data_IF_249214122188
#
_entry.id   IF_249214122188
#
_cell.length_a   1.000
_cell.length_b   1.000
_cell.length_c   1.000
_cell.angle_alpha   90.00
_cell.angle_beta   90.00
_cell.angle_gamma   90.00
#
_symmetry.space_group_name_H-M   'P 1'
#
loop_
_entity.id
_entity.type
_entity.pdbx_description
1 polymer ?
#
# COMPACT_ATOMS: atom_id res chain seq x y z
N UNK A 1 -67.89 13.13 40.64
CA UNK A 1 -67.38 12.49 39.19
C UNK A 1 -66.07 13.39 39.00
N UNK A 2 -64.89 12.38 39.41
CA UNK A 2 -63.42 12.63 38.80
C UNK A 2 -62.92 11.17 38.28
N UNK A 3 -62.73 11.51 36.62
CA UNK A 3 -61.64 10.58 35.96
C UNK A 3 -60.31 10.00 36.34
N UNK A 4 -59.49 9.77 37.00
CA UNK A 4 -58.26 9.82 36.72
C UNK A 4 -57.88 9.11 35.87
N UNK A 5 -57.23 9.84 34.32
CA UNK A 5 -56.77 8.82 33.96
C UNK A 5 -55.22 9.20 34.11
N UNK A 6 -54.63 7.76 34.24
CA UNK A 6 -53.57 7.29 34.18
C UNK A 6 -52.70 7.47 32.58
N UNK A 7 -52.01 8.13 32.34
CA UNK A 7 -51.15 8.12 31.16
C UNK A 7 -50.18 7.20 30.88
N UNK A 8 -50.00 6.49 30.73
CA UNK A 8 -48.69 5.02 30.43
C UNK A 8 -47.66 5.86 29.60
N UNK A 9 -46.73 6.57 29.68
CA UNK A 9 -45.68 6.84 28.90
C UNK A 9 -44.76 5.61 28.84
N UNK A 10 -45.31 5.22 27.06
CA UNK A 10 -43.93 4.49 26.58
C UNK A 10 -42.90 4.67 26.47
N UNK A 11 -42.30 4.46 27.23
CA UNK A 11 -40.32 5.12 26.77
C UNK A 11 -40.29 3.89 25.67
N UNK A 12 -39.83 4.81 24.71
CA UNK A 12 -39.00 4.58 23.40
C UNK A 12 -37.87 4.40 23.52
N UNK A 13 -37.05 3.59 23.87
CA UNK A 13 -35.81 3.49 23.59
C UNK A 13 -35.12 3.53 22.54
N UNK A 14 -34.37 4.53 21.99
CA UNK A 14 -33.78 4.47 20.38
C UNK A 14 -32.75 3.14 20.60
N UNK A 15 -33.22 2.48 19.40
CA UNK A 15 -32.12 1.05 18.74
C UNK A 15 -31.32 2.06 17.99
N UNK A 16 -30.20 2.26 18.98
CA UNK A 16 -28.94 2.88 18.21
C UNK A 16 -28.92 2.16 16.87
N UNK A 17 -29.11 2.66 15.75
CA UNK A 17 -27.79 1.43 14.27
C UNK A 17 -26.70 2.00 14.86
N UNK A 18 -26.45 0.66 15.58
CA UNK A 18 -24.57 0.75 15.64
C UNK A 18 -24.25 0.92 14.16
N UNK A 19 -23.27 1.67 13.43
CA UNK A 19 -22.73 1.62 12.00
C UNK A 19 -21.80 0.49 12.43
N UNK A 20 -21.92 -0.52 11.51
CA UNK A 20 -21.08 -1.66 11.71
C UNK A 20 -19.39 -1.37 11.47
N UNK A 21 -18.87 -1.54 12.52
CA UNK A 21 -17.27 -0.71 12.20
C UNK A 21 -16.57 -1.21 10.44
N UNK A 22 -16.08 -0.40 9.67
CA UNK A 22 -15.29 -0.94 9.07
C UNK A 22 -14.01 -1.00 9.00
N UNK A 23 -13.31 -1.54 8.42
CA UNK A 23 -11.83 -1.79 8.50
C UNK A 23 -11.07 -1.40 6.86
N UNK A 24 -10.73 0.02 6.11
CA UNK A 24 -10.35 -0.28 5.14
C UNK A 24 -11.78 -0.23 4.13
N UNK A 25 -12.44 0.25 4.64
CA UNK A 25 -13.92 0.85 3.73
C UNK A 25 -14.94 -1.05 3.51
N UNK A 26 -14.24 -2.01 4.44
CA UNK A 26 -14.89 -3.54 4.75
C UNK A 26 -15.06 -4.07 6.07
N UNK A 27 -16.29 -4.26 6.53
CA UNK A 27 -16.76 -4.92 8.03
C UNK A 27 -15.77 -6.09 7.73
N UNK A 28 -15.77 -7.01 6.63
CA UNK A 28 -15.13 -8.22 6.54
C UNK A 28 -13.52 -8.68 6.87
N UNK A 29 -13.18 -7.14 6.61
CA UNK A 29 -11.16 -6.78 6.84
C UNK A 29 -11.24 -6.98 8.15
N UNK A 30 -12.35 -6.16 9.39
CA UNK A 30 -11.41 -6.00 10.85
C UNK A 30 -11.14 -7.35 11.44
N UNK A 31 -11.50 -8.42 11.17
CA UNK A 31 -10.95 -9.48 11.91
C UNK A 31 -9.77 -10.31 11.59
N UNK A 32 -9.38 -9.95 10.12
CA UNK A 32 -8.18 -10.59 9.35
C UNK A 32 -7.14 -9.73 9.87
N UNK A 33 -5.61 -10.50 10.13
CA UNK A 33 -4.38 -9.75 9.95
C UNK A 33 -4.27 -9.23 9.07
N UNK A 34 -2.96 -8.18 9.02
CA UNK A 34 -2.45 -7.64 7.88
C UNK A 34 -2.04 -8.33 7.51
N UNK A 35 -1.47 -9.12 7.76
CA UNK A 35 -0.36 -9.95 6.95
C UNK A 35 -1.37 -11.50 5.82
N UNK A 36 -2.68 -11.18 5.80
CA UNK A 36 -3.45 -12.15 5.66
C UNK A 36 -4.00 -11.18 4.49
N UNK A 37 -3.96 -10.11 4.22
CA UNK A 37 -5.23 -9.24 3.35
C UNK A 37 -4.02 -9.56 2.10
N UNK A 38 -4.50 -8.98 0.64
CA UNK A 38 -3.79 -8.79 -0.39
C UNK A 38 -5.11 -7.30 -0.75
N UNK A 39 -3.77 -6.16 -0.91
CA UNK A 39 -3.81 -5.04 -1.22
C UNK A 39 -3.64 -5.10 -2.81
N UNK A 40 -4.37 -3.87 -3.73
CA UNK A 40 -3.47 -3.74 -4.69
C UNK A 40 -3.01 -2.48 -4.17
N UNK A 41 -1.96 -1.95 -4.75
CA UNK A 41 -1.22 -1.19 -4.61
C UNK A 41 -0.50 0.42 -5.66
N UNK A 42 -0.43 1.48 -5.53
CA UNK A 42 0.08 2.65 -6.15
C UNK A 42 1.80 2.30 -6.50
N UNK A 43 1.88 1.42 -7.73
CA UNK A 43 3.03 1.79 -7.82
C UNK A 43 3.67 3.41 -8.34
N UNK A 44 4.76 3.77 -7.61
CA UNK A 44 5.45 5.49 -7.56
C UNK A 44 3.73 5.95 -7.44
N UNK A 45 3.34 5.89 -6.28
CA UNK A 45 2.25 7.15 -6.11
C UNK A 45 2.82 8.37 -6.17
N UNK A 46 3.94 9.18 -5.94
CA UNK A 46 3.71 10.33 -5.91
C UNK A 46 3.62 10.97 -7.45
N UNK A 47 4.11 10.23 -8.53
CA UNK A 47 4.61 10.62 -9.52
C UNK A 47 3.46 10.61 -10.66
N UNK A 48 2.45 11.86 -10.53
CA UNK A 48 1.07 12.34 -11.39
C UNK A 48 1.07 13.08 -12.43
N UNK A 49 0.63 12.52 -13.40
CA UNK A 49 0.15 13.39 -14.73
C UNK A 49 0.14 12.64 -15.96
N UNK A 50 0.50 13.30 -17.21
CA UNK A 50 0.10 12.44 -18.13
C UNK A 50 1.77 12.68 -19.10
N UNK A 51 3.04 12.96 -18.27
CA UNK A 51 4.08 13.04 -19.34
C UNK A 51 4.57 11.27 -18.89
N UNK A 52 5.80 10.73 -20.17
CA UNK A 52 5.85 9.22 -20.34
C UNK A 52 6.40 8.75 -18.89
N UNK A 53 7.38 9.50 -18.13
CA UNK A 53 7.68 8.96 -16.50
C UNK A 53 6.62 9.28 -15.61
N UNK A 54 5.36 9.64 -15.82
CA UNK A 54 4.32 9.67 -14.78
C UNK A 54 3.57 7.97 -14.41
N UNK A 55 3.13 7.69 -13.31
CA UNK A 55 2.74 6.36 -13.13
C UNK A 55 1.55 6.16 -12.27
N UNK A 56 1.04 7.38 -11.91
CA UNK A 56 -0.28 7.66 -11.81
C UNK A 56 -1.29 9.18 -12.58
N UNK A 57 -2.20 8.80 -12.39
CA UNK A 57 -3.26 9.82 -13.35
C UNK A 57 -4.03 11.12 -12.05
N UNK A 58 -4.17 10.43 -10.80
CA UNK A 58 -4.76 10.56 -9.74
C UNK A 58 -3.62 11.17 -8.84
N UNK A 59 -4.12 11.93 -7.92
CA UNK A 59 -3.53 12.21 -6.72
C UNK A 59 -3.25 11.27 -5.72
N UNK A 60 -2.14 11.77 -4.74
CA UNK A 60 -2.16 10.72 -3.61
C UNK A 60 -3.49 10.22 -2.96
N UNK A 61 -3.93 11.69 -2.54
CA UNK A 61 -5.10 11.73 -1.62
C UNK A 61 -6.51 11.13 -2.70
N UNK A 62 -6.25 11.01 -3.76
CA UNK A 62 -7.28 10.56 -4.90
C UNK A 62 -7.70 9.09 -4.77
N UNK A 63 -5.84 8.72 -4.81
CA UNK A 63 -5.42 7.71 -4.52
C UNK A 63 -6.25 6.75 -3.40
N UNK A 64 -6.06 7.44 -2.40
CA UNK A 64 -6.43 7.19 -1.30
C UNK A 64 -7.84 6.69 -0.58
N UNK A 65 -8.47 7.90 -1.65
CA UNK A 65 -9.97 8.16 -1.62
C UNK A 65 -10.99 6.84 -2.34
N UNK A 66 -9.74 6.31 -3.11
CA UNK A 66 -10.68 5.40 -4.28
C UNK A 66 -10.15 4.23 -3.34
N UNK A 67 -9.89 3.72 -2.46
CA UNK A 67 -10.00 2.53 -1.59
C UNK A 67 -8.36 2.04 -1.92
N UNK A 68 -7.89 2.66 -2.34
CA UNK A 68 -6.22 2.70 -2.44
C UNK A 68 -5.63 2.45 -0.52
N UNK A 69 -4.94 1.37 -0.46
CA UNK A 69 -4.00 1.18 0.85
C UNK A 69 -2.70 1.21 1.04
N UNK A 70 -2.05 0.67 -0.17
CA UNK A 70 -0.65 0.23 -0.51
C UNK A 70 0.02 1.58 -1.03
N UNK A 71 0.76 2.28 -0.49
CA UNK A 71 1.48 3.39 -1.45
C UNK A 71 2.79 3.15 -1.75
N UNK A 72 3.42 2.75 -2.96
CA UNK A 72 4.87 2.97 -3.23
C UNK A 72 5.65 3.87 -3.42
N UNK A 73 6.83 4.49 -3.61
CA UNK A 73 7.15 5.70 -3.90
C UNK A 73 8.95 5.80 -3.83
N UNK A 74 9.61 6.38 -5.03
CA UNK A 74 10.92 6.11 -5.06
C UNK A 74 11.66 7.71 -4.49
N UNK A 75 12.82 7.19 -3.63
CA UNK A 75 13.62 8.70 -2.75
C UNK A 75 15.30 8.75 -3.85
N UNK A 76 15.25 9.62 -4.04
CA UNK A 76 16.76 10.28 -4.70
C UNK A 76 16.82 11.78 -3.94
N UNK A 77 18.37 12.04 -3.89
CA UNK A 77 19.08 13.11 -3.59
C UNK A 77 18.78 14.01 -4.83
N UNK A 78 18.41 15.31 -4.45
CA UNK A 78 18.48 16.12 -5.40
C UNK A 78 19.67 17.23 -5.44
N UNK A 79 20.23 17.99 -6.29
CA UNK A 79 21.65 18.36 -6.41
C UNK A 79 22.14 19.14 -5.54
N UNK A 80 21.30 19.69 -4.66
CA UNK A 80 21.59 20.38 -3.02
C UNK A 80 21.63 19.46 -1.92
N UNK A 81 21.07 17.95 -1.63
CA UNK A 81 21.68 16.91 -1.02
C UNK A 81 20.13 16.80 -0.06
N UNK A 82 18.95 17.17 -0.78
CA UNK A 82 17.89 17.20 0.17
C UNK A 82 17.26 15.75 -1.16
N UNK A 83 16.62 15.25 0.44
CA UNK A 83 15.67 13.90 0.00
C UNK A 83 14.69 14.00 -0.19
N UNK A 84 14.52 13.31 -1.78
CA UNK A 84 12.96 14.09 -2.02
C UNK A 84 12.16 12.84 -3.19
N UNK A 85 11.02 12.95 -3.19
CA UNK A 85 10.20 12.15 -4.22
C UNK A 85 10.68 11.96 -5.11
N UNK A 86 11.51 11.34 -5.90
CA UNK A 86 12.32 11.24 -7.08
C UNK A 86 11.80 9.96 -8.12
N UNK A 87 11.90 10.35 -9.72
CA UNK A 87 11.41 8.60 -10.02
C UNK A 87 12.90 8.60 -11.07
N UNK A 88 13.83 7.49 -10.48
CA UNK A 88 15.11 7.25 -11.03
C UNK A 88 15.89 8.40 -10.73
N UNK A 89 15.81 10.02 -10.86
CA UNK A 89 16.57 10.87 -10.97
C UNK A 89 15.41 11.71 -10.04
N UNK A 90 15.70 13.14 -9.64
CA UNK A 90 15.16 14.31 -9.55
C UNK A 90 15.44 15.38 -10.43
N UNK A 91 16.39 14.74 -11.65
CA UNK A 91 16.11 15.54 -12.62
C UNK A 91 15.00 15.07 -14.47
N UNK A 92 14.86 13.77 -13.77
CA UNK A 92 14.01 13.18 -14.87
C UNK A 92 12.46 13.58 -14.03
N UNK A 93 12.01 13.09 -12.72
CA UNK A 93 10.90 13.29 -12.12
C UNK A 93 10.77 14.00 -10.56
N UNK A 94 10.53 15.20 -10.12
CA UNK A 94 10.46 15.76 -8.53
C UNK A 94 9.09 16.05 -8.31
N UNK A 95 8.26 14.97 -7.59
CA UNK A 95 7.34 15.40 -6.83
C UNK A 95 7.00 16.02 -5.65
N UNK A 96 8.59 16.96 -5.17
CA UNK A 96 8.25 17.21 -3.44
C UNK A 96 9.58 16.61 -2.51
N UNK A 97 9.17 16.90 -1.34
CA UNK A 97 10.00 16.71 -0.22
C UNK A 97 9.60 15.42 0.15
N UNK A 98 10.08 13.95 0.78
CA UNK A 98 9.07 12.79 1.39
C UNK A 98 8.88 13.50 2.68
N UNK A 99 8.97 14.12 3.18
CA UNK A 99 8.21 15.05 4.00
C UNK A 99 7.04 15.81 3.86
N UNK A 100 6.58 16.37 2.56
CA UNK A 100 5.69 16.92 2.05
C UNK A 100 4.77 16.26 1.63
N UNK A 101 4.94 14.51 0.86
CA UNK A 101 4.11 13.31 0.38
C UNK A 101 3.65 12.92 2.06
N UNK A 102 4.50 13.21 3.22
CA UNK A 102 3.70 12.18 4.34
C UNK A 102 2.79 13.17 5.26
N UNK A 103 3.26 14.74 4.92
CA UNK A 103 1.74 15.31 5.33
C UNK A 103 0.43 14.97 4.34
N UNK A 104 0.92 14.31 3.80
CA UNK A 104 -0.40 14.23 2.81
C UNK A 104 -1.49 13.24 3.32
N UNK A 105 -0.90 12.31 3.41
CA UNK A 105 -0.80 10.93 3.93
C UNK A 105 -1.42 11.12 5.10
N UNK A 106 -0.60 11.82 6.07
CA UNK A 106 -1.02 12.25 7.61
C UNK A 106 -2.57 12.95 7.73
N UNK A 107 -2.69 13.94 6.76
CA UNK A 107 -3.47 14.58 6.61
C UNK A 107 -4.79 13.79 5.91
N UNK A 108 -4.70 12.67 5.55
CA UNK A 108 -5.56 11.75 5.00
C UNK A 108 -6.20 11.30 6.06
N UNK A 109 -5.04 10.32 7.21
CA UNK A 109 -5.07 9.32 7.84
C UNK A 109 -6.18 10.26 9.19
N UNK A 110 -5.78 11.40 9.56
CA UNK A 110 -6.50 12.16 10.59
C UNK A 110 -7.94 12.51 10.32
N UNK A 111 -8.23 12.55 8.84
CA UNK A 111 -9.83 12.48 8.34
C UNK A 111 -10.36 11.43 8.16
N UNK A 112 -9.86 10.14 7.99
CA UNK A 112 -10.36 8.80 7.72
C UNK A 112 -9.68 8.02 9.46
N UNK A 113 -10.70 8.00 10.73
CA UNK A 113 -10.18 7.22 11.16
C UNK A 113 -9.63 5.39 11.58
N UNK A 114 -10.56 5.02 10.89
CA UNK A 114 -10.89 3.31 10.31
C UNK A 114 -9.93 3.29 9.03
N UNK A 115 -9.02 3.59 9.36
CA UNK A 115 -8.11 3.09 7.78
C UNK A 115 -6.47 2.83 7.96
N UNK A 116 -6.31 2.39 7.26
CA UNK A 116 -4.88 1.38 7.98
C UNK A 116 -4.24 1.66 6.73
N UNK A 117 -2.79 2.34 6.59
CA UNK A 117 -2.20 2.71 5.35
C UNK A 117 -0.87 2.05 4.99
N UNK A 118 -0.16 1.50 4.07
CA UNK A 118 0.89 0.71 3.93
C UNK A 118 1.92 1.72 3.11
N UNK A 119 2.94 2.29 3.51
CA UNK A 119 4.07 2.76 2.58
C UNK A 119 5.48 1.83 2.32
N UNK A 120 5.47 1.55 1.28
CA UNK A 120 6.66 0.86 0.58
C UNK A 120 7.43 2.42 0.38
N UNK A 121 8.69 2.65 0.78
CA UNK A 121 9.84 3.75 0.63
C UNK A 121 11.13 2.96 -0.42
N UNK A 122 11.33 3.02 -1.39
CA UNK A 122 13.01 3.19 -2.29
C UNK A 122 13.48 4.02 -1.84
N UNK A 123 14.63 3.31 -1.29
CA UNK A 123 16.07 4.17 -1.31
C UNK A 123 17.06 3.72 -2.23
N UNK A 124 16.45 4.06 -3.76
CA UNK A 124 17.57 3.56 -4.63
C UNK A 124 19.12 3.90 -4.27
N UNK A 125 19.44 5.56 -3.55
CA UNK A 125 20.91 5.65 -3.14
C UNK A 125 21.66 5.55 -1.93
N UNK A 126 20.70 4.22 -1.45
CA UNK A 126 21.53 3.71 -0.22
C UNK A 126 21.85 4.79 0.84
N UNK A 127 20.82 5.24 1.12
CA UNK A 127 21.01 6.38 2.24
C UNK A 127 20.67 6.26 3.56
N UNK A 128 21.42 6.72 4.59
CA UNK A 128 21.42 6.09 5.84
C UNK A 128 19.80 6.26 6.31
N UNK A 129 19.36 5.54 7.26
CA UNK A 129 17.83 5.43 7.59
C UNK A 129 17.35 6.33 8.54
N UNK A 130 18.34 7.71 9.45
CA UNK A 130 18.42 8.48 9.97
C UNK A 130 17.73 9.80 8.84
N UNK A 131 18.33 9.66 8.08
CA UNK A 131 17.11 10.81 6.44
C UNK A 131 16.06 10.49 6.70
N UNK A 132 15.48 9.30 6.50
CA UNK A 132 14.07 9.23 6.41
C UNK A 132 13.58 9.35 7.85
N UNK A 133 13.95 8.71 9.28
CA UNK A 133 13.50 9.07 10.19
C UNK A 133 13.36 10.94 10.51
N UNK A 134 14.09 11.54 10.06
CA UNK A 134 13.87 13.26 9.88
C UNK A 134 13.03 13.23 9.51
N UNK A 135 12.58 12.71 7.82
CA UNK A 135 11.87 13.45 7.24
C UNK A 135 10.15 12.88 7.51
N UNK A 136 10.04 11.66 8.35
CA UNK A 136 9.12 10.87 9.38
C UNK A 136 8.98 12.11 10.32
N UNK A 137 9.78 12.59 10.99
CA UNK A 137 9.52 13.22 12.13
C UNK A 137 8.98 14.57 12.15
N UNK A 138 9.33 15.22 10.88
CA UNK A 138 8.90 16.60 10.57
C UNK A 138 8.14 16.55 9.55
N UNK A 139 6.96 15.31 9.56
CA UNK A 139 5.99 15.60 9.10
C UNK A 139 4.71 15.29 9.89
N UNK A 140 4.96 15.13 11.08
CA UNK A 140 4.43 14.70 12.43
C UNK A 140 3.50 13.11 12.29
N UNK A 141 3.87 12.42 11.12
CA UNK A 141 3.10 11.08 10.60
C UNK A 141 3.32 10.22 12.05
N UNK A 142 4.64 9.93 12.83
CA UNK A 142 5.44 9.16 13.62
C UNK A 142 3.95 8.71 14.48
N UNK A 143 3.35 9.07 15.12
CA UNK A 143 2.03 8.76 16.07
C UNK A 143 1.64 7.51 15.67
N UNK A 144 1.16 7.33 14.41
CA UNK A 144 0.21 6.49 13.36
C UNK A 144 1.07 5.37 12.84
N UNK A 145 2.39 5.36 12.87
CA UNK A 145 3.32 4.05 12.71
C UNK A 145 3.30 3.34 13.21
N UNK A 146 3.01 1.84 12.98
CA UNK A 146 2.91 0.62 13.72
C UNK A 146 4.72 0.38 13.37
N UNK A 147 5.13 -0.28 15.21
CA UNK A 147 5.51 -0.90 15.17
C UNK A 147 6.08 -2.47 15.84
N UNK A 148 6.51 -3.87 15.39
CA UNK A 148 6.24 -4.85 16.22
C UNK A 148 6.59 -5.17 17.38
N UNK A 149 5.95 -5.55 17.80
CA UNK A 149 6.13 -6.37 19.11
C UNK A 149 7.39 -6.86 19.33
N UNK A 150 7.95 -7.85 18.23
CA UNK A 150 9.44 -8.32 18.05
C UNK A 150 10.44 -7.72 17.81
N UNK A 151 10.18 -6.48 17.74
CA UNK A 151 11.49 -4.95 16.81
C UNK A 151 12.67 -5.22 18.04
N UNK A 152 14.09 -5.42 17.61
CA UNK A 152 14.52 -5.26 15.97
C UNK A 152 14.40 -6.94 15.15
N UNK A 153 13.39 -7.60 15.46
CA UNK A 153 13.26 -8.80 14.81
C UNK A 153 11.90 -8.94 14.48
N UNK A 154 12.05 -9.60 12.55
CA UNK A 154 10.88 -9.84 11.72
C UNK A 154 9.80 -9.74 12.42
N UNK A 155 8.41 -9.55 12.87
CA UNK A 155 7.20 -10.35 13.35
C UNK A 155 7.10 -11.54 12.30
N UNK A 156 6.74 -12.80 13.09
CA UNK A 156 5.93 -13.89 12.30
C UNK A 156 4.93 -13.69 11.43
N UNK A 157 4.47 -14.03 10.63
CA UNK A 157 3.22 -14.10 9.47
C UNK A 157 1.68 -14.03 10.63
N UNK A 158 1.69 -14.46 11.27
CA UNK A 158 0.62 -14.96 12.64
C UNK A 158 0.67 -14.01 13.69
N UNK A 159 1.78 -13.71 13.63
CA UNK A 159 1.37 -12.41 14.89
C UNK A 159 1.17 -10.98 14.69
N UNK A 160 1.16 -10.91 13.03
CA UNK A 160 0.64 -9.53 12.72
C UNK A 160 -0.55 -9.55 13.37
N UNK A 161 -1.26 -8.03 13.61
CA UNK A 161 -2.43 -7.14 14.20
C UNK A 161 -3.38 -7.68 13.37
N UNK A 162 -4.53 -7.53 13.67
CA UNK A 162 -5.83 -7.52 12.86
C UNK A 162 -5.79 -5.99 12.31
N UNK A 163 -6.47 -5.68 11.43
CA UNK A 163 -7.11 -4.26 10.81
C UNK A 163 -7.61 -3.61 12.10
N UNK A 164 -8.44 -3.92 12.64
CA UNK A 164 -9.65 -3.55 13.77
C UNK A 164 -8.46 -3.08 15.18
N UNK A 165 -7.94 -4.22 15.64
CA UNK A 165 -6.61 -3.92 16.42
C UNK A 165 -5.51 -2.79 16.19
N UNK A 166 -4.90 -2.82 14.94
CA UNK A 166 -4.23 -1.74 14.63
C UNK A 166 -5.14 -0.50 14.64
N UNK A 167 -6.30 -0.29 14.06
CA UNK A 167 -7.08 1.12 14.25
C UNK A 167 -7.46 1.22 16.03
N UNK A 168 -8.12 0.37 16.65
CA UNK A 168 -8.18 0.83 18.23
C UNK A 168 -6.63 1.43 18.79
N UNK A 169 -5.64 0.90 18.30
CA UNK A 169 -4.28 1.20 18.82
C UNK A 169 -4.01 2.40 18.15
N UNK A 170 -4.32 3.09 17.30
CA UNK A 170 -4.40 3.96 16.57
C UNK A 170 -3.06 4.19 15.63
N UNK A 171 -1.99 2.64 15.36
CA UNK A 171 -1.16 2.28 15.03
C UNK A 171 -1.66 1.83 13.23
N UNK A 172 -1.86 3.29 12.66
CA UNK A 172 -2.66 3.18 11.27
C UNK A 172 -1.92 2.82 9.92
N UNK A 173 -0.66 2.89 10.41
CA UNK A 173 0.60 3.06 9.33
C UNK A 173 1.54 2.24 9.35
N UNK A 174 1.63 1.28 7.97
CA UNK A 174 2.87 0.45 8.27
C UNK A 174 3.95 1.14 7.05
N UNK A 175 4.84 1.00 7.42
CA UNK A 175 6.19 1.54 6.62
C UNK A 175 7.18 0.30 6.63
N UNK A 176 7.44 0.33 4.95
CA UNK A 176 8.60 -0.47 4.37
C UNK A 176 9.70 0.81 3.77
N UNK A 177 10.72 0.23 4.01
CA UNK A 177 11.89 0.65 3.06
C UNK A 177 12.70 -0.99 3.09
N UNK A 178 12.75 -0.97 1.49
CA UNK A 178 13.87 -1.40 0.52
C UNK A 178 15.08 -2.12 0.71
N UNK A 179 16.03 -0.82 1.19
CA UNK A 179 17.70 -0.82 1.44
C UNK A 179 17.94 0.05 2.60
N UNK A 180 18.61 -0.09 3.70
CA UNK A 180 19.06 0.46 4.46
C UNK A 180 17.83 1.00 5.74
N UNK A 181 17.40 -0.12 5.81
CA UNK A 181 16.29 -0.28 6.72
C UNK A 181 16.99 -0.46 8.03
N UNK A 182 16.61 -0.27 9.09
CA UNK A 182 17.62 -0.40 10.47
C UNK A 182 16.62 -0.70 11.75
N UNK A 183 15.93 -1.73 12.36
CA UNK A 183 14.88 -1.43 13.28
C UNK A 183 15.26 -1.46 14.35
N UNK A 184 16.35 -1.47 14.71
CA UNK A 184 17.13 -1.54 16.17
C UNK A 184 17.37 1.01 16.26
N UNK A 185 17.39 0.73 14.88
CA UNK A 185 17.53 2.65 14.78
C UNK A 185 16.50 3.45 14.86
N UNK A 186 15.52 2.98 14.25
CA UNK A 186 14.10 3.42 13.43
C UNK A 186 12.73 2.19 13.46
N UNK A 187 12.55 1.55 14.75
CA UNK A 187 11.81 0.70 14.79
C UNK A 187 10.07 0.73 13.92
N UNK A 188 9.97 2.00 13.48
CA UNK A 188 8.81 1.67 12.73
C UNK A 188 8.94 2.09 11.66
N UNK A 189 9.98 2.13 10.69
CA UNK A 189 10.65 1.99 9.55
C UNK A 189 10.95 0.28 9.25
N UNK A 190 10.33 -0.64 8.60
CA UNK A 190 10.54 -2.09 8.46
C UNK A 190 11.68 -2.37 7.16
N UNK A 191 12.32 -3.00 7.33
CA UNK A 191 13.19 -3.67 6.32
C UNK A 191 12.24 -4.25 5.45
N UNK A 192 12.14 -4.23 4.15
CA UNK A 192 11.03 -5.04 3.28
C UNK A 192 11.45 -6.13 3.19
N UNK A 193 12.29 -6.16 3.02
CA UNK A 193 13.05 -7.87 2.53
C UNK A 193 13.05 -8.52 3.76
N UNK A 194 13.02 -8.33 4.45
CA UNK A 194 12.81 -9.60 5.86
C UNK A 194 11.33 -9.69 5.71
N UNK A 195 9.94 -8.91 5.38
CA UNK A 195 8.91 -9.15 5.29
C UNK A 195 8.55 -9.97 4.37
N UNK A 196 8.99 -9.20 2.68
CA UNK A 196 8.42 -8.88 1.42
C UNK A 196 9.74 -10.33 0.65
N UNK A 197 8.92 -10.94 -0.22
CA UNK A 197 9.58 -11.13 -1.76
C UNK A 197 8.86 -10.34 -2.98
N UNK A 198 9.50 -10.30 -3.81
CA UNK A 198 8.75 -9.49 -4.67
C UNK A 198 8.95 -10.54 -6.33
N UNK A 199 8.44 -10.20 -7.24
CA UNK A 199 8.58 -10.39 -8.30
C UNK A 199 9.38 -9.53 -9.55
N UNK A 200 10.06 -9.89 -10.82
CA UNK A 200 10.57 -9.00 -11.32
C UNK A 200 9.89 -7.61 -11.74
N UNK A 201 10.32 -6.17 -11.83
CA UNK A 201 9.35 -5.24 -11.95
C UNK A 201 10.18 -4.93 -13.85
N UNK A 202 9.34 -3.86 -13.97
CA UNK A 202 10.00 -3.61 -15.54
C UNK A 202 9.46 -4.21 -16.63
N UNK A 203 8.50 -5.13 -16.91
CA UNK A 203 8.12 -6.14 -17.73
C UNK A 203 7.57 -5.40 -18.66
N UNK A 204 7.74 -6.05 -20.10
CA UNK A 204 7.30 -5.69 -21.28
C UNK A 204 6.68 -6.64 -21.57
N UNK A 205 6.25 -7.85 -21.13
CA UNK A 205 5.63 -8.61 -21.76
C UNK A 205 3.97 -8.59 -21.04
N UNK A 206 3.15 -8.25 -22.07
CA UNK A 206 1.71 -7.43 -21.91
C UNK A 206 0.92 -8.92 -21.24
N UNK A 207 1.34 -10.34 -21.18
CA UNK A 207 0.79 -11.29 -20.68
C UNK A 207 0.98 -11.64 -19.27
N UNK A 208 2.32 -11.21 -18.73
CA UNK A 208 2.89 -11.35 -16.89
C UNK A 208 3.17 -12.98 -17.46
N UNK A 209 3.47 -13.75 -17.76
CA UNK A 209 3.55 -15.23 -17.60
C UNK A 209 4.84 -15.91 -16.65
N UNK A 210 4.64 -14.72 -15.51
CA UNK A 210 5.77 -14.92 -14.12
C UNK A 210 5.17 -14.81 -13.21
N UNK A 211 5.68 -15.61 -12.13
CA UNK A 211 5.76 -15.25 -10.52
C UNK A 211 7.17 -15.81 -10.22
N UNK A 212 8.75 -15.60 -10.81
CA UNK A 212 9.66 -15.97 -9.93
C UNK A 212 9.99 -15.02 -8.99
N UNK A 213 10.54 -15.21 -7.79
CA UNK A 213 11.31 -14.26 -6.88
C UNK A 213 12.62 -13.49 -7.59
N UNK A 214 12.46 -12.72 -7.40
CA UNK A 214 13.19 -11.58 -8.08
C UNK A 214 14.19 -11.10 -6.74
N UNK A 215 13.60 -9.98 -6.16
CA UNK A 215 13.81 -9.48 -4.94
C UNK A 215 13.93 -9.98 -3.59
N UNK A 216 14.62 -9.94 -2.52
CA UNK A 216 15.80 -9.93 -2.96
C UNK A 216 16.37 -11.10 -3.57
N UNK A 217 17.39 -11.29 -4.21
CA UNK A 217 17.79 -12.37 -5.03
C UNK A 217 17.96 -13.28 -3.86
N UNK A 218 17.57 -14.42 -4.55
CA UNK A 218 17.59 -16.08 -3.49
C UNK A 218 17.08 -15.73 -2.18
N UNK A 219 15.73 -15.01 -2.12
CA UNK A 219 14.98 -14.82 -1.25
C UNK A 219 13.86 -16.55 -0.98
N UNK A 220 14.02 -16.92 0.01
CA UNK A 220 13.45 -18.17 1.00
C UNK A 220 12.31 -17.69 0.65
N UNK A 221 10.72 -17.97 -0.17
CA UNK A 221 9.38 -17.61 0.36
C UNK A 221 8.59 -17.31 1.65
N UNK A 222 8.95 -18.46 2.26
CA UNK A 222 8.70 -18.98 3.34
C UNK A 222 8.53 -18.00 4.53
N UNK A 223 7.70 -17.86 5.27
CA UNK A 223 7.57 -17.14 6.36
C UNK A 223 7.76 -15.55 6.14
N UNK A 224 7.58 -14.93 4.57
CA UNK A 224 7.42 -13.84 3.76
C UNK A 224 5.67 -13.63 3.26
N UNK A 225 5.43 -12.46 3.62
CA UNK A 225 4.35 -11.92 2.23
C UNK A 225 5.08 -11.60 0.90
N UNK A 226 4.64 -11.21 0.32
CA UNK A 226 4.83 -11.11 -1.28
C UNK A 226 4.42 -9.78 -2.25
N UNK A 227 5.28 -9.27 -2.77
CA UNK A 227 4.63 -8.37 -3.83
C UNK A 227 4.70 -8.68 -5.28
N UNK A 228 3.77 -8.33 -6.14
CA UNK A 228 4.00 -8.51 -7.54
C UNK A 228 3.80 -7.42 -8.20
N UNK A 229 5.00 -7.21 -8.96
CA UNK A 229 5.08 -5.98 -9.71
C UNK A 229 4.32 -6.00 -11.08
N UNK A 230 2.54 -5.85 -10.80
CA UNK A 230 1.95 -5.76 -12.17
C UNK A 230 1.83 -4.59 -12.72
N UNK A 231 2.81 -4.11 -13.42
CA UNK A 231 2.68 -2.67 -14.46
C UNK A 231 3.48 -3.17 -15.44
N UNK A 232 2.82 -2.59 -16.92
CA UNK A 232 3.45 -2.98 -17.99
C UNK A 232 3.98 -2.09 -18.41
N UNK A 233 5.55 -2.28 -19.00
CA UNK A 233 6.03 -0.77 -19.50
C UNK A 233 6.42 -1.16 -21.51
N UNK A 234 6.04 -0.35 -21.58
CA UNK A 234 6.73 -0.07 -23.25
C UNK A 234 8.26 0.44 -23.03
N UNK A 235 8.74 -0.75 -24.25
CA UNK A 235 10.36 -0.01 -24.59
C UNK A 235 10.39 0.88 -25.79
N UNK A 236 10.99 2.00 -25.55
CA UNK A 236 11.24 3.52 -26.69
C UNK A 236 12.62 3.28 -26.97
N UNK A 237 13.73 3.44 -27.56
CA UNK A 237 15.33 3.58 -27.97
C UNK A 237 16.07 3.49 -26.39
N UNK A 238 15.53 2.46 -25.87
CA UNK A 238 16.28 1.97 -25.19
C UNK A 238 16.12 2.46 -24.00
N UNK A 239 14.35 2.93 -23.66
CA UNK A 239 14.29 3.59 -22.45
C UNK A 239 13.20 2.93 -21.77
N UNK A 240 12.21 2.69 -20.91
CA UNK A 240 10.96 1.86 -20.64
C UNK A 240 10.03 3.09 -20.13
N UNK A 241 8.85 3.16 -20.74
CA UNK A 241 8.02 3.79 -19.92
C UNK A 241 7.02 3.08 -18.83
N UNK A 242 5.43 3.53 -18.51
CA UNK A 242 4.71 3.36 -17.83
C UNK A 242 3.80 3.07 -19.28
N UNK A 243 3.44 1.72 -19.57
CA UNK A 243 2.24 1.32 -20.41
C UNK A 243 0.48 2.39 -20.67
N UNK A 244 0.43 3.39 -20.40
CA UNK A 244 -0.91 3.90 -19.92
C UNK A 244 -2.04 3.48 -21.12
N UNK A 245 -1.63 2.96 -22.27
CA UNK A 245 -2.85 2.45 -23.22
C UNK A 245 -3.10 1.37 -23.07
N UNK A 246 -2.27 0.93 -22.70
CA UNK A 246 -2.51 -0.88 -22.16
C UNK A 246 -3.61 -1.32 -20.49
N UNK A 247 -3.15 -0.19 -19.44
CA UNK A 247 -3.44 -0.13 -18.65
C UNK A 247 -4.88 -0.44 -17.93
N UNK A 248 -6.31 -0.23 -18.68
CA UNK A 248 -7.60 -0.40 -18.75
C UNK A 248 -7.54 -2.74 -18.92
N UNK A 249 -6.34 -2.86 -19.46
CA UNK A 249 -6.22 -4.28 -19.74
C UNK A 249 -5.36 -5.10 -18.84
N UNK A 250 -4.29 -4.67 -18.32
CA UNK A 250 -3.49 -5.06 -18.05
C UNK A 250 -4.28 -4.83 -15.96
N UNK A 251 -4.95 -3.71 -15.71
CA UNK A 251 -5.58 -3.40 -14.39
C UNK A 251 -6.71 -4.28 -14.31
N UNK A 252 -7.25 -4.76 -15.06
CA UNK A 252 -8.86 -5.49 -15.12
C UNK A 252 -8.74 -6.87 -14.16
N UNK A 253 -9.53 -7.17 -13.79
CA UNK A 253 -9.70 -8.10 -12.75
C UNK A 253 -9.74 -9.71 -13.46
N UNK A 254 -9.82 -9.66 -14.73
CA UNK A 254 -10.09 -11.04 -15.35
C UNK A 254 -9.39 -10.82 -16.89
N UNK A 255 -8.99 -11.77 -17.46
CA UNK A 255 -8.27 -12.18 -18.52
C UNK A 255 -7.47 -11.98 -18.97
N UNK A 256 -6.93 -12.31 -20.05
CA UNK A 256 -5.32 -12.58 -20.65
C UNK A 256 -4.46 -11.27 -20.28
N UNK A 257 -3.15 -11.38 -19.11
CA UNK A 257 -2.47 -10.10 -18.92
C UNK A 257 -2.69 -9.42 -17.88
N UNK A 258 -4.11 -9.86 -17.00
CA UNK A 258 -4.80 -9.10 -16.22
C UNK A 258 -4.46 -9.72 -14.59
N UNK A 259 -4.89 -8.14 -13.83
CA UNK A 259 -4.03 -8.50 -12.20
C UNK A 259 -4.60 -10.09 -12.26
N UNK A 260 -6.12 -10.39 -12.37
CA UNK A 260 -6.55 -12.05 -12.01
C UNK A 260 -5.90 -13.10 -12.39
N UNK A 261 -5.62 -13.08 -13.54
CA UNK A 261 -4.49 -13.86 -14.26
C UNK A 261 -3.05 -14.19 -14.09
N UNK A 262 -2.67 -12.90 -13.76
CA UNK A 262 -1.45 -13.66 -12.94
C UNK A 262 -1.73 -13.43 -11.16
N UNK A 263 -2.20 -13.43 -10.43
CA UNK A 263 -2.52 -13.74 -9.23
C UNK A 263 -2.92 -15.14 -9.21
N UNK A 264 -3.72 -15.82 -10.01
CA UNK A 264 -3.84 -17.21 -10.30
C UNK A 264 -2.94 -17.96 -10.41
N UNK A 265 -2.50 -17.51 -11.42
CA UNK A 265 -0.86 -18.29 -11.85
C UNK A 265 0.31 -18.04 -10.42
N UNK A 266 0.69 -16.87 -9.88
CA UNK A 266 1.09 -16.64 -8.68
C UNK A 266 0.65 -17.58 -7.22
N UNK A 267 -0.80 -18.14 -7.36
CA UNK A 267 -1.16 -18.58 -6.24
C UNK A 267 -1.13 -20.11 -6.45
N UNK A 268 -1.03 -20.58 -7.74
CA UNK A 268 -0.46 -21.79 -8.17
C UNK A 268 0.73 -22.28 -8.24
N UNK A 269 1.60 -21.43 -8.00
CA UNK A 269 3.11 -21.91 -7.52
C UNK A 269 3.25 -21.73 -6.42
N UNK A 270 2.68 -20.84 -5.42
CA UNK A 270 3.22 -20.68 -3.89
C UNK A 270 2.04 -20.93 -3.00
N UNK A 271 0.65 -21.43 -3.69
CA UNK A 271 -0.19 -21.93 -2.29
C UNK A 271 -1.33 -21.14 -1.72
N UNK A 272 -0.61 -19.69 -2.00
CA UNK A 272 -0.94 -18.75 -1.30
C UNK A 272 -1.10 -17.26 -2.29
N UNK A 273 -2.08 -16.10 -1.93
CA UNK A 273 -2.15 -15.49 -2.54
C UNK A 273 -1.43 -13.68 -2.45
N UNK A 274 -0.80 -13.22 -3.13
CA UNK A 274 -0.22 -11.89 -3.31
C UNK A 274 -0.72 -11.16 -1.68
N UNK A 275 0.42 -10.71 -1.35
CA UNK A 275 0.01 -9.91 -0.40
C UNK A 275 0.11 -8.03 -1.20
N UNK A 276 0.49 -8.27 -2.22
CA UNK A 276 0.57 -6.47 -2.87
C UNK A 276 0.32 -7.11 -4.44
N UNK A 277 0.00 -6.64 -5.23
CA UNK A 277 -0.04 -6.64 -6.44
C UNK A 277 0.15 -4.90 -7.16
N UNK A 278 1.61 -4.10 -6.85
CA UNK A 278 1.68 -3.24 -7.32
C UNK A 278 1.25 -3.21 -9.04
N UNK A 279 0.36 -1.65 -9.22
CA UNK A 279 0.22 -1.18 -10.70
C UNK A 279 0.20 0.30 -10.61
N UNK A 280 0.37 0.45 -12.34
CA UNK A 280 0.46 2.11 -12.83
C UNK A 280 -0.89 2.34 -12.97
N UNK A 281 -1.32 3.46 -12.94
CA UNK A 281 -2.82 4.01 -13.84
C UNK A 281 -4.09 3.59 -13.20
N UNK A 282 -3.75 3.76 -11.61
CA UNK A 282 -5.18 2.60 -10.05
C UNK A 282 -6.41 3.43 -11.07
N UNK A 283 -6.84 4.16 -11.69
CA UNK A 283 -7.65 4.61 -12.17
C UNK A 283 -8.51 4.55 -13.71
N UNK A 284 -7.74 3.05 -14.27
CA UNK A 284 -7.91 3.06 -15.50
C UNK A 284 -8.22 1.15 -15.30
N UNK A 285 -9.37 0.68 -15.75
CA UNK A 285 -9.62 -0.86 -15.16
C UNK A 285 -10.39 -1.08 -13.66
N UNK A 286 -10.70 -2.23 -13.50
CA UNK A 286 -11.09 -2.37 -12.24
C UNK A 286 -10.68 -2.87 -11.03
N UNK A 287 -9.50 -2.11 -10.26
CA UNK A 287 -8.00 -2.94 -9.86
C UNK A 287 -9.09 -3.38 -8.21
N UNK A 288 -10.16 -2.70 -8.23
CA UNK A 288 -10.62 -2.92 -6.55
C UNK A 288 -11.83 -3.99 -6.40
N UNK A 289 -12.07 -4.26 -7.98
CA UNK A 289 -12.86 -5.12 -7.95
C UNK A 289 -11.51 -6.77 -8.12
N UNK A 290 -10.56 -6.72 -8.73
CA UNK A 290 -9.50 -7.76 -8.85
C UNK A 290 -9.20 -7.73 -7.01
N UNK A 291 -8.91 -6.53 -6.25
CA UNK A 291 -8.75 -6.47 -4.80
C UNK A 291 -9.42 -7.59 -4.23
N UNK A 292 -10.78 -7.28 -4.34
CA UNK A 292 -12.11 -7.90 -3.67
C UNK A 292 -12.18 -9.86 -4.11
N UNK A 293 -11.70 -9.76 -5.05
CA UNK A 293 -11.61 -11.44 -5.37
C UNK A 293 -10.29 -12.06 -5.03
N UNK A 294 -9.33 -10.77 -5.05
CA UNK A 294 -7.81 -11.41 -4.00
C UNK A 294 -8.44 -12.09 -2.47
N UNK A 295 -9.31 -11.37 -2.15
CA UNK A 295 -9.92 -11.12 -0.67
C UNK A 295 -11.33 -12.14 -0.44
N UNK A 296 -11.44 -12.93 -1.63
CA UNK A 296 -12.68 -13.30 -1.95
C UNK A 296 -13.97 -13.04 -1.36
N UNK A 297 -14.38 -11.66 -2.46
CA UNK A 297 -15.83 -11.04 -2.05
C UNK A 297 -16.42 -11.00 -3.76
#
# INVERSE_FOLDING_TARGET
MLILFHALLTLFLPLGVFAQTECNGRAEYCDRRYSELSFVGAHNSPFVGFLPQHNQEVSVVSQLNLGIRYLQGQTHLNARGKLRMCHTSCFLENAGGLDTFLRKVKGWLDDNPDEVVTLLITNGDRLDISRFDESFRNSGIVPYAFVPSSSPHKLPMDEWPTLLQMIQSGKRLVVFLDYQADMSRVPYILDEFSYYWETPFDTTDPIFLQCKIDRPPNANPDGRMYIVNHYLDIEKVGVLFPDRLSAPRTNAPTGKGSIGAQVELCTSIYGQKPNVVLVDFLNQGDVLRAQDMMNRF
#
